data_IF_121813910794
#
_entry.id   IF_121813910794
#
_cell.length_a   1.000
_cell.length_b   1.000
_cell.length_c   1.000
_cell.angle_alpha   90.00
_cell.angle_beta   90.00
_cell.angle_gamma   90.00
#
_symmetry.space_group_name_H-M   'P 1'
#
loop_
_entity.id
_entity.type
_entity.pdbx_description
1 polymer ?
#
# COMPACT_ATOMS: atom_id res chain seq x y z
N UNK A 1 -22.66 2.92 -18.37
CA UNK A 1 -22.51 2.60 -19.64
C UNK A 1 -22.87 0.86 -19.85
N UNK A 2 -23.64 0.31 -21.20
CA UNK A 2 -23.61 -1.22 -20.86
C UNK A 2 -22.25 -1.52 -21.58
N UNK A 3 -21.80 -2.43 -20.98
CA UNK A 3 -20.82 -3.55 -21.19
C UNK A 3 -20.48 -3.23 -22.66
N UNK A 4 -20.90 -3.62 -23.56
CA UNK A 4 -20.68 -3.31 -25.22
C UNK A 4 -20.01 -2.23 -25.37
N UNK A 5 -19.96 -1.14 -24.95
CA UNK A 5 -19.84 -0.03 -25.26
C UNK A 5 -18.15 0.43 -24.49
N UNK A 6 -17.97 -0.02 -23.71
CA UNK A 6 -16.90 0.01 -23.06
C UNK A 6 -16.01 -1.30 -23.60
N UNK A 7 -16.21 -2.49 -23.97
CA UNK A 7 -15.29 -3.48 -25.06
C UNK A 7 -14.44 -2.05 -26.10
N UNK A 8 -15.58 -1.60 -26.40
CA UNK A 8 -15.24 -1.18 -28.24
C UNK A 8 -14.06 0.12 -28.33
N UNK A 9 -14.92 0.70 -26.93
CA UNK A 9 -13.41 2.14 -26.25
C UNK A 9 -12.39 1.64 -25.84
N UNK A 10 -12.33 0.36 -25.46
CA UNK A 10 -10.80 -0.18 -24.45
C UNK A 10 -10.03 -0.80 -25.90
N UNK A 11 -10.69 -1.38 -26.71
CA UNK A 11 -10.33 -1.90 -28.02
C UNK A 11 -9.65 -0.62 -28.89
N UNK A 12 -10.26 0.27 -29.29
CA UNK A 12 -9.81 1.50 -29.95
C UNK A 12 -8.90 2.43 -29.63
N UNK A 13 -8.49 2.56 -28.16
CA UNK A 13 -7.32 3.17 -27.92
C UNK A 13 -7.16 4.53 -28.01
N UNK A 14 -8.47 4.98 -28.05
CA UNK A 14 -8.68 6.62 -28.17
C UNK A 14 -9.60 7.55 -27.63
N UNK A 15 -8.86 6.74 -26.49
CA UNK A 15 -9.28 8.40 -25.68
C UNK A 15 -9.23 7.65 -24.06
N UNK A 16 -8.74 8.61 -23.02
CA UNK A 16 -8.70 8.00 -21.74
C UNK A 16 -9.77 7.89 -20.77
N UNK A 17 -9.99 6.36 -21.08
CA UNK A 17 -11.71 5.66 -20.56
C UNK A 17 -11.92 6.43 -19.27
N UNK A 18 -10.79 6.76 -18.64
CA UNK A 18 -10.40 7.40 -16.79
C UNK A 18 -11.82 8.46 -17.00
N UNK A 19 -12.00 9.24 -17.98
CA UNK A 19 -13.09 10.01 -18.00
C UNK A 19 -14.48 10.03 -17.71
N UNK A 20 -14.91 8.66 -18.23
CA UNK A 20 -15.91 7.92 -18.08
C UNK A 20 -16.12 7.12 -16.98
N UNK A 21 -15.37 6.57 -16.24
CA UNK A 21 -15.22 5.70 -14.79
C UNK A 21 -15.56 6.80 -13.62
N UNK A 22 -17.11 6.51 -12.74
CA UNK A 22 -17.33 7.46 -11.96
C UNK A 22 -16.37 7.14 -10.78
N UNK A 23 -15.20 7.63 -10.70
CA UNK A 23 -14.59 7.75 -9.23
C UNK A 23 -14.47 7.95 -8.11
N UNK A 24 -15.85 8.70 -7.89
CA UNK A 24 -16.11 9.48 -7.03
C UNK A 24 -16.58 8.10 -5.95
N UNK A 25 -16.74 6.47 -6.40
CA UNK A 25 -16.94 5.48 -5.59
C UNK A 25 -15.73 4.63 -5.59
N UNK A 26 -14.61 5.02 -5.72
CA UNK A 26 -12.94 4.68 -5.63
C UNK A 26 -12.79 4.88 -4.42
N UNK A 27 -12.92 3.96 -3.48
CA UNK A 27 -12.56 4.04 -2.18
C UNK A 27 -11.41 3.07 -2.20
N UNK A 28 -10.18 3.51 -1.84
CA UNK A 28 -9.34 2.49 -1.97
C UNK A 28 -8.87 1.85 -0.35
N UNK A 29 -8.86 0.47 -0.24
CA UNK A 29 -8.81 0.07 0.81
C UNK A 29 -7.92 0.19 1.79
N UNK A 30 -7.81 0.62 3.17
CA UNK A 30 -6.95 1.12 4.10
C UNK A 30 -6.16 1.83 3.76
N UNK A 31 -7.38 3.42 3.51
CA UNK A 31 -6.93 4.97 2.99
C UNK A 31 -6.61 5.47 4.92
N UNK A 32 -7.27 4.69 5.62
CA UNK A 32 -7.95 4.93 7.10
C UNK A 32 -5.97 4.92 7.55
N UNK A 33 -5.30 6.30 7.39
CA UNK A 33 -3.67 6.20 8.55
C UNK A 33 -3.65 6.43 10.11
N UNK A 34 -3.58 5.72 11.12
CA UNK A 34 -3.54 5.94 12.43
C UNK A 34 -2.11 6.22 13.01
N UNK A 35 -2.00 7.48 13.33
CA UNK A 35 -0.19 7.53 13.96
C UNK A 35 -0.25 6.39 14.79
N UNK A 36 0.64 5.71 14.95
CA UNK A 36 1.17 5.26 16.49
C UNK A 36 2.61 5.22 16.78
N UNK A 37 3.17 5.92 18.28
CA UNK A 37 4.22 6.22 18.52
C UNK A 37 4.83 5.18 19.44
N UNK A 38 6.50 4.82 19.10
CA UNK A 38 7.00 3.79 19.82
C UNK A 38 8.31 4.08 19.93
N UNK A 39 8.53 3.57 20.96
CA UNK A 39 10.05 4.30 21.63
C UNK A 39 11.10 2.87 21.34
N UNK A 40 12.54 3.30 20.54
CA UNK A 40 13.48 2.27 19.96
C UNK A 40 14.83 2.12 20.87
N UNK A 41 15.40 1.28 21.26
CA UNK A 41 16.55 1.59 21.76
C UNK A 41 17.76 2.02 20.64
N UNK A 42 18.60 3.03 21.20
CA UNK A 42 19.26 3.69 20.01
C UNK A 42 20.59 2.56 19.17
N UNK A 43 20.47 1.49 20.00
CA UNK A 43 21.48 0.96 18.77
C UNK A 43 20.64 -0.18 17.35
N UNK A 44 19.30 0.15 17.96
CA UNK A 44 18.00 -0.42 16.86
C UNK A 44 18.13 0.62 16.10
N UNK A 45 17.84 2.01 16.43
CA UNK A 45 17.89 3.08 15.45
C UNK A 45 18.35 3.10 14.57
N UNK A 46 20.25 2.97 14.99
CA UNK A 46 21.29 3.11 14.44
C UNK A 46 20.99 2.42 12.74
N UNK A 47 20.50 0.93 13.24
CA UNK A 47 20.32 -0.38 12.44
C UNK A 47 19.68 -0.24 11.15
N UNK A 48 18.40 0.72 11.88
CA UNK A 48 17.36 1.03 11.09
C UNK A 48 18.09 2.00 9.64
N UNK A 49 18.72 2.91 10.38
CA UNK A 49 19.16 4.26 9.37
C UNK A 49 20.40 3.69 8.72
N UNK A 50 20.96 2.49 8.86
CA UNK A 50 22.36 2.18 8.18
C UNK A 50 21.57 1.67 6.87
N UNK A 51 20.84 0.71 7.60
CA UNK A 51 19.63 -0.18 6.55
C UNK A 51 18.71 1.05 5.47
N UNK A 52 18.25 1.62 6.15
CA UNK A 52 17.57 3.17 5.05
C UNK A 52 17.98 3.49 4.25
N UNK A 53 19.45 3.65 4.50
CA UNK A 53 20.52 4.65 3.65
C UNK A 53 20.73 3.40 2.51
N UNK A 54 21.34 2.32 3.12
CA UNK A 54 21.82 1.75 1.96
C UNK A 54 20.83 1.37 0.77
N UNK A 55 19.67 1.26 1.28
CA UNK A 55 18.39 1.13 0.15
C UNK A 55 18.17 2.28 -0.73
N UNK A 56 18.67 3.60 -0.23
CA UNK A 56 17.90 5.14 -0.32
C UNK A 56 16.64 5.41 0.02
N UNK A 57 16.07 4.60 1.10
CA UNK A 57 14.60 4.70 1.93
C UNK A 57 14.40 5.85 2.76
N UNK A 58 13.57 5.93 3.19
CA UNK A 58 13.56 6.41 4.92
C UNK A 58 13.26 5.23 5.69
N UNK A 59 13.53 5.46 7.18
CA UNK A 59 13.42 4.85 8.30
C UNK A 59 12.25 4.60 8.21
N UNK A 60 11.06 5.40 8.01
CA UNK A 60 9.76 5.20 8.22
C UNK A 60 9.57 3.84 7.27
N UNK A 61 9.66 4.26 5.82
CA UNK A 61 9.65 2.63 4.98
C UNK A 61 10.23 1.68 5.14
N UNK A 62 11.04 1.11 5.57
CA UNK A 62 11.46 0.22 6.35
C UNK A 62 10.96 -0.44 7.17
N UNK A 63 10.46 0.05 8.24
CA UNK A 63 9.89 -0.19 9.47
C UNK A 63 8.19 -1.12 8.42
N UNK A 64 8.02 0.02 7.89
CA UNK A 64 6.71 -0.57 7.36
C UNK A 64 6.80 -2.02 6.46
N UNK A 65 8.31 -1.44 5.57
CA UNK A 65 8.00 -3.72 5.08
C UNK A 65 8.36 -4.23 5.62
N UNK A 66 9.29 -4.38 6.54
CA UNK A 66 9.99 -5.29 7.27
C UNK A 66 8.47 -5.88 8.53
N UNK A 67 7.78 -4.89 8.78
CA UNK A 67 6.34 -4.97 9.69
C UNK A 67 4.79 -5.67 8.29
N UNK A 68 4.87 -5.72 7.40
CA UNK A 68 4.34 -6.00 6.47
C UNK A 68 4.08 -7.69 6.36
N UNK A 69 6.27 -7.84 5.69
CA UNK A 69 6.67 -9.07 5.86
C UNK A 69 6.37 -9.61 6.98
N UNK A 70 6.91 -9.09 8.43
CA UNK A 70 6.48 -10.21 9.56
C UNK A 70 4.79 -10.80 9.70
N UNK A 71 4.02 -9.82 9.15
CA UNK A 71 2.80 -9.97 9.64
C UNK A 71 2.04 -11.15 8.20
N UNK A 72 2.72 -10.81 7.43
CA UNK A 72 2.29 -11.99 6.11
C UNK A 72 2.39 -13.27 6.52
N UNK A 73 4.13 -13.31 7.15
CA UNK A 73 4.87 -14.57 7.31
C UNK A 73 4.37 -15.11 8.48
N UNK A 74 3.44 -14.57 9.53
CA UNK A 74 2.94 -15.14 10.71
C UNK A 74 1.47 -15.49 9.95
N UNK A 75 1.44 -17.27 10.24
CA UNK A 75 -0.02 -17.81 10.05
C UNK A 75 -0.66 -17.06 10.94
N UNK A 76 -1.64 -16.46 10.57
CA UNK A 76 -3.00 -15.45 11.27
C UNK A 76 -2.97 -16.63 11.76
N UNK A 77 -3.04 -15.86 13.15
CA UNK A 77 -4.16 -17.32 14.69
C UNK A 77 -5.31 -16.88 13.65
N UNK A 78 -5.90 -17.79 13.12
CA UNK A 78 -7.60 -17.51 12.99
C UNK A 78 -8.33 -17.21 14.26
N UNK A 79 -8.64 -15.94 14.81
CA UNK A 79 -8.96 -15.81 16.09
C UNK A 79 -10.07 -15.76 15.37
N UNK A 80 -11.09 -16.80 15.55
CA UNK A 80 -12.84 -16.68 15.76
C UNK A 80 -13.06 -15.57 16.66
N UNK A 81 -13.83 -14.00 15.74
CA UNK A 81 -15.21 -14.08 16.25
C UNK A 81 -15.83 -13.12 15.50
#
# INVERSE_FOLDING_TARGET
MKAKDFDKTFDDNTGDIIDSLDLSTLKRPNQTQKRVNVDFPIWMIDSLDKEASRLGVTRQSIIKVWLAERLEHSPATKTSS
#
